data_IF_115300515301
#
_entry.id   IF_115300515301
#
_cell.length_a   1.000
_cell.length_b   1.000
_cell.length_c   1.000
_cell.angle_alpha   90.00
_cell.angle_beta   90.00
_cell.angle_gamma   90.00
#
_symmetry.space_group_name_H-M   'P 1'
#
loop_
_entity.id
_entity.type
_entity.pdbx_description
1 polymer ?
#
# COMPACT_ATOMS: atom_id res chain seq x y z
N UNK A 1 14.47 10.03 3.50
CA UNK A 1 13.74 9.26 3.92
C UNK A 1 12.31 8.71 2.48
N UNK A 2 12.11 7.90 1.50
CA UNK A 2 11.23 7.54 0.94
C UNK A 2 9.65 7.82 1.41
N UNK A 3 8.52 8.15 0.44
CA UNK A 3 7.11 8.01 0.78
C UNK A 3 6.49 7.08 -0.12
N UNK A 4 5.91 6.19 0.63
CA UNK A 4 5.79 4.92 -0.22
C UNK A 4 3.75 5.15 -0.26
N UNK A 5 3.09 5.57 -0.81
CA UNK A 5 1.22 5.88 -0.69
C UNK A 5 0.75 4.32 -1.09
N UNK A 6 -0.08 3.78 -1.21
CA UNK A 6 -0.90 2.89 -0.98
C UNK A 6 -2.33 2.90 -1.07
N UNK A 7 -2.69 2.46 -1.88
CA UNK A 7 -4.51 1.73 -1.43
C UNK A 7 -4.72 0.80 -2.17
N UNK A 8 -5.83 -0.19 -1.75
CA UNK A 8 -6.07 -1.03 -2.34
C UNK A 8 -7.80 -1.12 -2.60
N UNK A 9 -8.24 -2.04 -2.87
CA UNK A 9 -9.66 -2.39 -3.51
C UNK A 9 -9.89 -3.94 -3.51
N UNK A 10 -11.23 -4.45 -3.01
CA UNK A 10 -11.65 -5.94 -3.61
C UNK A 10 -12.73 -5.85 -4.10
N UNK A 11 -12.89 -6.01 -5.94
CA UNK A 11 -14.38 -5.53 -6.45
C UNK A 11 -15.02 -6.79 -5.63
N UNK A 12 -16.40 -6.32 -5.36
CA UNK A 12 -17.51 -7.57 -5.00
C UNK A 12 -17.83 -8.34 -5.82
N UNK A 13 -17.86 -8.76 -7.07
CA UNK A 13 -18.32 -9.67 -8.42
C UNK A 13 -17.30 -10.61 -8.85
N UNK A 14 -15.95 -10.52 -8.39
CA UNK A 14 -15.47 -11.68 -8.80
C UNK A 14 -14.81 -13.05 -7.74
N UNK A 15 -15.71 -13.68 -8.42
CA UNK A 15 -15.66 -14.89 -8.08
C UNK A 15 -14.40 -15.67 -8.48
N UNK A 16 -13.97 -15.74 -7.21
CA UNK A 16 -12.09 -15.85 -6.92
C UNK A 16 -11.38 -15.20 -6.28
N UNK A 17 -12.79 -13.63 -5.79
CA UNK A 17 -11.66 -12.94 -4.79
C UNK A 17 -10.15 -12.33 -5.00
N UNK A 18 -10.18 -11.56 -6.61
CA UNK A 18 -8.89 -11.17 -6.56
C UNK A 18 -9.09 -9.43 -6.23
N UNK A 19 -8.11 -9.30 -5.55
CA UNK A 19 -7.65 -7.58 -5.04
C UNK A 19 -6.84 -7.20 -5.92
N UNK A 20 -6.82 -5.93 -5.69
CA UNK A 20 -6.19 -5.03 -6.50
C UNK A 20 -5.35 -3.79 -5.54
N UNK A 21 -4.13 -3.80 -5.43
CA UNK A 21 -3.90 -2.43 -5.11
C UNK A 21 -2.89 -1.61 -6.22
N UNK A 22 -2.96 -0.35 -5.76
CA UNK A 22 -2.02 1.21 -6.55
C UNK A 22 -1.29 1.46 -5.47
N UNK A 23 -0.34 2.03 -5.62
CA UNK A 23 0.79 2.52 -4.94
C UNK A 23 1.91 3.92 -6.16
N UNK A 24 2.15 4.67 -5.09
CA UNK A 24 2.65 5.41 -5.70
C UNK A 24 4.32 5.79 -4.67
N UNK A 25 5.27 5.63 -5.41
CA UNK A 25 6.73 5.85 -4.90
C UNK A 25 7.07 7.29 -5.07
N UNK A 26 7.81 7.93 -4.26
CA UNK A 26 7.87 9.43 -4.49
C UNK A 26 9.78 9.72 -3.44
N UNK A 27 10.07 9.51 -4.32
CA UNK A 27 11.15 10.13 -3.68
C UNK A 27 12.28 11.30 -4.71
N UNK A 28 13.37 12.02 -3.70
CA UNK A 28 13.81 12.59 -4.77
C UNK A 28 13.39 13.63 -6.26
N UNK A 29 12.27 14.26 -6.11
CA UNK A 29 11.69 14.69 -7.12
C UNK A 29 10.89 13.64 -7.97
N UNK A 30 10.75 12.22 -7.75
CA UNK A 30 10.59 11.23 -9.01
C UNK A 30 9.59 10.61 -8.29
N UNK A 31 8.48 10.43 -9.35
CA UNK A 31 7.46 9.73 -8.81
C UNK A 31 7.18 8.53 -9.72
N UNK A 32 7.05 6.95 -9.23
CA UNK A 32 6.71 5.88 -10.28
C UNK A 32 4.83 5.41 -9.27
N UNK A 33 4.36 5.13 -10.34
CA UNK A 33 3.33 5.06 -9.85
C UNK A 33 3.23 3.61 -10.09
N UNK A 34 2.49 2.58 -9.40
CA UNK A 34 2.51 1.14 -9.56
C UNK A 34 1.27 0.48 -9.57
N UNK A 35 1.05 -0.82 -10.10
CA UNK A 35 -0.32 -1.12 -9.69
C UNK A 35 -0.34 -2.86 -9.87
N UNK A 36 -0.94 -3.87 -8.75
CA UNK A 36 -1.31 -5.22 -9.61
C UNK A 36 -2.57 -5.86 -8.80
N UNK A 37 -2.73 -6.67 -9.24
CA UNK A 37 -3.93 -7.85 -8.79
C UNK A 37 -3.27 -8.73 -8.63
N UNK A 38 -3.63 -9.14 -7.48
CA UNK A 38 -3.33 -10.53 -6.45
C UNK A 38 -4.47 -11.22 -6.16
N UNK A 39 -4.58 -13.03 -6.17
CA UNK A 39 -5.70 -13.17 -5.03
C UNK A 39 -5.52 -12.70 -3.80
N UNK A 40 -6.25 -12.42 -3.50
CA UNK A 40 -6.50 -11.94 -2.08
C UNK A 40 -7.77 -11.67 -1.29
N UNK A 41 -8.38 -11.94 -0.51
CA UNK A 41 -9.60 -12.19 0.17
C UNK A 41 -9.63 -11.37 1.14
N UNK A 42 -8.39 -10.32 1.69
CA UNK A 42 -8.49 -9.53 2.46
C UNK A 42 -8.14 -8.21 1.99
N UNK A 43 -8.34 -6.88 2.27
CA UNK A 43 -7.81 -5.36 2.19
C UNK A 43 -6.95 -5.48 2.54
N UNK A 44 -6.17 -6.11 3.81
CA UNK A 44 -4.76 -5.68 4.34
C UNK A 44 -3.80 -6.35 3.16
N UNK A 45 -3.97 -7.73 3.32
CA UNK A 45 -2.76 -8.86 2.20
C UNK A 45 -2.80 -7.67 1.35
N UNK A 46 -3.97 -6.99 0.31
CA UNK A 46 -3.65 -6.79 -0.78
C UNK A 46 -2.76 -5.33 -0.77
N UNK A 47 -3.11 -4.55 0.59
CA UNK A 47 -1.89 -3.59 0.70
C UNK A 47 -0.61 -4.13 0.89
N UNK A 48 -0.43 -4.97 2.10
CA UNK A 48 0.81 -5.60 2.70
C UNK A 48 1.55 -6.32 0.91
N UNK A 49 1.03 -6.89 0.28
CA UNK A 49 1.85 -7.27 -1.25
C UNK A 49 1.58 -5.95 -2.06
N UNK A 50 1.00 -4.79 -1.62
CA UNK A 50 1.84 -3.20 -2.74
C UNK A 50 2.53 -3.14 -2.23
N UNK A 51 2.92 -3.12 -1.04
CA UNK A 51 4.17 -2.61 -0.25
C UNK A 51 5.22 -3.77 -0.55
N UNK A 52 4.96 -4.70 -0.37
CA UNK A 52 6.47 -5.40 -0.87
C UNK A 52 6.88 -5.11 -2.15
N UNK A 53 5.66 -5.08 -3.28
CA UNK A 53 5.87 -4.79 -4.33
C UNK A 53 6.59 -3.35 -4.45
N UNK A 54 6.12 -2.17 -3.29
CA UNK A 54 6.79 -0.63 -3.99
C UNK A 54 8.40 -1.22 -3.24
N UNK A 55 8.69 -1.67 -2.36
CA UNK A 55 9.83 -2.06 -1.77
C UNK A 55 10.97 -2.40 -3.07
N UNK A 56 10.41 -3.62 -3.19
CA UNK A 56 11.33 -4.37 -4.43
C UNK A 56 11.45 -3.12 -5.93
N UNK A 57 10.93 -1.98 -5.61
CA UNK A 57 11.41 -0.75 -7.21
C UNK A 57 12.81 -0.05 -6.64
N UNK A 58 13.19 -0.42 -5.03
CA UNK A 58 14.04 0.48 -4.35
C UNK A 58 15.45 -0.45 -4.43
N UNK A 59 16.45 0.39 -5.03
CA UNK A 59 17.55 -0.36 -5.29
C UNK A 59 18.63 -0.52 -4.08
N UNK A 60 18.31 0.41 -3.07
CA UNK A 60 18.79 0.29 -1.96
C UNK A 60 18.05 0.27 -0.63
N UNK A 61 18.37 -0.45 0.32
CA UNK A 61 17.66 -0.26 1.57
C UNK A 61 17.91 1.35 2.15
N UNK A 62 16.49 1.92 2.63
CA UNK A 62 15.85 3.28 2.44
C UNK A 62 15.05 3.06 3.76
N UNK A 63 15.06 4.33 4.56
CA UNK A 63 13.87 4.33 6.04
C UNK A 63 12.60 4.90 4.93
N UNK A 64 11.68 4.06 5.07
CA UNK A 64 10.42 4.18 3.90
C UNK A 64 9.12 4.73 5.23
N UNK A 65 8.34 5.49 4.95
CA UNK A 65 6.97 6.49 5.29
C UNK A 65 6.10 5.46 4.70
N UNK A 66 5.19 4.75 4.80
CA UNK A 66 3.79 3.96 4.48
C UNK A 66 2.68 4.82 4.78
N UNK A 67 2.03 5.08 3.59
CA UNK A 67 0.75 6.04 3.55
C UNK A 67 0.13 5.23 3.04
N UNK A 68 -1.06 5.04 3.86
CA UNK A 68 -2.59 4.83 3.33
C UNK A 68 -4.49 5.04 4.06
N UNK A 69 -4.70 5.64 2.88
CA UNK A 69 -6.52 5.43 3.61
C UNK A 69 -6.94 4.47 4.02
N UNK A 70 -6.56 3.42 4.19
CA UNK A 70 -7.21 2.29 4.63
C UNK A 70 -7.16 2.01 6.19
N UNK A 71 -7.93 2.35 6.96
CA UNK A 71 -7.88 2.39 8.25
C UNK A 71 -7.60 1.90 8.97
N UNK A 72 -8.17 0.19 8.39
CA UNK A 72 -7.87 -1.09 9.01
C UNK A 72 -6.22 -1.65 9.28
N UNK A 73 -5.55 -1.40 8.27
CA UNK A 73 -4.20 -1.55 8.04
C UNK A 73 -3.74 -0.86 9.12
N UNK A 74 -4.25 0.64 9.22
CA UNK A 74 -3.42 1.44 10.69
C UNK A 74 -3.91 0.51 12.13
N UNK A 75 -4.66 0.24 12.41
CA UNK A 75 -5.65 -0.44 13.34
C UNK A 75 -4.85 -1.96 13.63
N UNK A 76 -4.33 -3.06 12.48
CA UNK A 76 -3.88 -3.77 12.50
C UNK A 76 -2.81 -4.12 12.53
N UNK A 77 -1.37 -3.00 12.23
CA UNK A 77 -0.33 -2.72 12.49
C UNK A 77 0.08 -2.38 13.66
N UNK A 78 -1.07 -1.52 14.65
CA UNK A 78 -1.04 -1.62 15.96
C UNK A 78 -1.34 -2.57 16.88
N UNK A 79 -2.21 -3.47 16.48
CA UNK A 79 -2.80 -4.55 17.39
C UNK A 79 -1.43 -5.58 17.28
N UNK A 80 -0.64 -5.82 16.62
CA UNK A 80 0.40 -6.64 16.80
C UNK A 80 -0.26 -8.79 16.84
N UNK A 81 -1.05 -8.38 17.15
CA UNK A 81 -1.61 -9.86 17.10
C UNK A 81 -2.09 -10.68 16.04
N UNK A 82 -1.79 -10.36 14.94
CA UNK A 82 -2.19 -11.32 13.66
C UNK A 82 -1.34 -11.28 12.69
N UNK A 83 -0.97 -12.92 12.21
CA UNK A 83 -0.20 -13.05 11.55
C UNK A 83 -0.61 -12.87 9.79
N UNK A 84 0.73 -11.86 9.30
CA UNK A 84 0.34 -11.99 7.33
C UNK A 84 2.02 -12.44 7.04
N UNK A 85 2.08 -13.33 6.44
CA UNK A 85 3.71 -13.73 5.58
C UNK A 85 3.87 -12.33 5.44
N UNK A 86 3.20 -11.58 4.74
CA UNK A 86 3.91 -10.13 3.42
C UNK A 86 4.04 -9.38 4.67
N UNK A 87 3.45 -9.21 5.91
CA UNK A 87 3.70 -7.97 7.16
C UNK A 87 5.10 -8.64 7.63
N UNK A 88 5.58 -9.64 7.64
CA UNK A 88 6.55 -10.05 8.14
C UNK A 88 7.76 -10.03 7.34
N UNK A 89 7.60 -10.08 6.07
CA UNK A 89 8.40 -9.69 5.07
C UNK A 89 8.94 -8.21 4.96
N UNK A 90 7.48 -7.30 5.36
CA UNK A 90 7.87 -5.71 5.72
C UNK A 90 8.90 -5.56 6.74
N UNK A 91 8.36 -5.76 7.99
CA UNK A 91 9.07 -5.73 8.86
C UNK A 91 10.71 -6.08 9.31
N UNK A 92 11.02 -7.45 8.73
CA UNK A 92 12.27 -8.04 8.12
C UNK A 92 13.30 -6.91 7.38
N UNK A 93 13.06 -5.62 6.98
CA UNK A 93 13.61 -4.14 6.26
C UNK A 93 14.42 -4.14 7.44
N UNK A 94 15.67 -4.00 6.73
CA UNK A 94 17.15 -3.60 7.19
C UNK A 94 16.74 -2.25 7.64
N UNK A 95 15.74 -1.40 7.42
CA UNK A 95 16.00 0.22 7.63
C UNK A 95 14.51 0.74 8.39
N UNK A 96 13.98 1.36 8.79
CA UNK A 96 13.42 1.98 9.65
C UNK A 96 12.11 2.17 8.65
N UNK A 97 10.58 1.57 8.96
CA UNK A 97 9.31 1.28 8.57
C UNK A 97 8.71 2.09 9.23
N UNK A 98 7.87 3.43 8.94
CA UNK A 98 6.58 4.24 9.39
C UNK A 98 5.73 3.99 9.36
N UNK A 99 4.25 3.55 9.43
CA UNK A 99 3.08 3.58 8.97
C UNK A 99 2.07 4.99 9.30
N UNK A 100 1.88 4.90 8.73
CA UNK A 100 0.93 6.96 9.11
C UNK A 100 -0.65 6.77 7.58
N UNK A 101 -1.64 7.71 8.32
CA UNK A 101 -2.88 7.46 7.35
C UNK A 101 -2.09 8.63 6.77
N UNK A 102 -3.13 8.79 5.12
CA UNK A 102 -3.14 9.81 4.37
C UNK A 102 -3.52 11.37 4.68
N UNK A 103 -2.76 12.38 4.96
CA UNK A 103 -3.74 13.61 5.18
C UNK A 103 -4.01 14.30 4.61
N UNK A 104 -5.64 14.96 4.74
CA UNK A 104 -6.86 14.96 3.87
C UNK A 104 -6.16 16.22 2.75
N UNK A 105 -5.07 16.91 3.25
CA UNK A 105 -4.44 18.00 2.06
C UNK A 105 -3.16 17.50 1.19
N UNK A 106 -2.50 16.31 1.51
CA UNK A 106 -1.39 15.61 0.61
C UNK A 106 -2.01 14.92 -0.36
N UNK A 107 -1.77 15.94 -1.18
CA UNK A 107 -1.96 16.01 -3.02
C UNK A 107 -1.35 14.77 -3.50
N UNK A 108 -0.44 13.95 -3.20
CA UNK A 108 -0.51 12.97 -4.21
C UNK A 108 -1.09 11.70 -3.56
N UNK A 109 -1.81 11.89 -1.74
CA UNK A 109 -2.86 10.53 -1.15
C UNK A 109 -4.13 11.09 -2.01
N UNK A 110 -4.49 12.05 -1.89
CA UNK A 110 -5.71 12.98 -3.32
C UNK A 110 -5.33 12.02 -4.35
N UNK A 111 -4.57 12.02 -4.97
CA UNK A 111 -4.06 11.81 -6.48
C UNK A 111 -4.79 10.47 -6.64
N UNK A 112 -4.22 9.29 -5.35
CA UNK A 112 -4.14 7.91 -5.28
C UNK A 112 -5.76 7.66 -5.03
N UNK A 113 -6.32 8.45 -4.57
CA UNK A 113 -8.03 8.06 -4.27
C UNK A 113 -8.72 8.13 -5.70
N UNK A 114 -8.45 9.56 -6.30
CA UNK A 114 -8.82 9.74 -7.33
C UNK A 114 -8.64 8.13 -8.38
N UNK A 115 -7.01 7.78 -8.55
CA UNK A 115 -7.04 6.89 -9.20
C UNK A 115 -7.51 5.33 -9.00
N UNK A 116 -7.59 5.20 -7.43
CA UNK A 116 -8.90 4.18 -7.09
C UNK A 116 -10.29 4.62 -7.76
N UNK A 117 -10.51 5.35 -7.25
CA UNK A 117 -11.97 5.99 -7.68
C UNK A 117 -12.77 5.57 -9.30
N UNK A 118 -11.77 5.98 -10.05
CA UNK A 118 -11.85 6.23 -11.55
C UNK A 118 -12.10 4.56 -12.26
N UNK A 119 -11.23 3.36 -11.12
CA UNK A 119 -11.62 2.24 -11.73
C UNK A 119 -12.56 1.75 -11.76
N UNK A 120 -13.69 2.01 -10.58
CA UNK A 120 -14.91 1.35 -9.59
C UNK A 120 -16.16 2.13 -11.29
N UNK A 121 -15.70 2.70 -12.09
CA UNK A 121 -16.98 3.42 -12.63
C UNK A 121 -16.84 3.19 -14.56
N UNK A 122 -15.66 1.66 -14.67
CA UNK A 122 -15.85 1.07 -15.92
C UNK A 122 -16.44 -0.58 -15.46
#
# INVERSE_FOLDING_TARGET
MVRLYITAEIPPYQIGGTGRYIGILFYDNYLRIYSGRLSCRSILDCVFYGVLRGKELLKYPVDILILTDISEVLDYIKIEKKYSAALQKIKKHPKKITWRKIDNNDLIGIFLQILRNRNNSL
#
